data_IF_734800194515
#
_entry.id   IF_734800194515
#
_cell.length_a   1.000
_cell.length_b   1.000
_cell.length_c   1.000
_cell.angle_alpha   90.00
_cell.angle_beta   90.00
_cell.angle_gamma   90.00
#
_symmetry.space_group_name_H-M   'P 1'
#
loop_
_entity.id
_entity.type
_entity.pdbx_description
1 polymer ?
#
# COMPACT_ATOMS: atom_id res chain seq x y z
N UNK A 1 -17.32 10.20 -52.64
CA UNK A 1 -16.22 11.49 -52.56
C UNK A 1 -15.75 10.96 -50.55
N UNK A 2 -16.91 10.88 -49.82
CA UNK A 2 -16.83 10.53 -48.22
C UNK A 2 -16.06 9.25 -47.73
N UNK A 3 -16.57 8.36 -48.66
CA UNK A 3 -16.04 6.97 -48.34
C UNK A 3 -14.71 6.74 -48.06
N UNK A 4 -13.61 7.43 -49.33
CA UNK A 4 -12.37 7.15 -48.98
C UNK A 4 -11.75 7.74 -47.84
N UNK A 5 -12.01 8.90 -47.07
CA UNK A 5 -11.78 9.56 -46.22
C UNK A 5 -12.21 8.83 -44.49
N UNK A 6 -13.38 7.96 -44.57
CA UNK A 6 -13.90 7.23 -43.65
C UNK A 6 -12.89 5.84 -44.09
N UNK A 7 -12.85 5.25 -44.75
CA UNK A 7 -12.00 4.09 -44.61
C UNK A 7 -10.19 4.30 -44.71
N UNK A 8 -9.76 5.57 -44.87
CA UNK A 8 -8.40 6.12 -44.57
C UNK A 8 -8.11 6.35 -42.69
N UNK A 9 -9.23 7.34 -42.31
CA UNK A 9 -9.45 7.27 -40.67
C UNK A 9 -9.54 5.73 -39.70
N UNK A 10 -10.27 4.95 -40.71
CA UNK A 10 -10.54 3.58 -40.06
C UNK A 10 -9.71 2.82 -39.69
N UNK A 11 -8.55 2.98 -41.17
CA UNK A 11 -7.27 2.55 -41.30
C UNK A 11 -6.29 3.14 -39.95
N UNK A 12 -6.08 4.66 -39.92
CA UNK A 12 -5.33 5.10 -39.19
C UNK A 12 -5.82 4.45 -37.36
N UNK A 13 -7.28 4.42 -37.00
CA UNK A 13 -7.74 4.22 -35.83
C UNK A 13 -6.99 2.82 -35.60
N UNK A 14 -7.03 1.83 -36.67
CA UNK A 14 -6.63 0.37 -36.56
C UNK A 14 -5.05 0.30 -36.20
N UNK A 15 -3.97 1.18 -36.61
CA UNK A 15 -2.54 1.59 -36.74
C UNK A 15 -2.59 2.06 -35.02
N UNK A 16 -3.23 2.46 -34.67
CA UNK A 16 -3.21 3.22 -33.35
C UNK A 16 -3.59 1.84 -32.45
N UNK A 17 -4.29 1.27 -32.73
CA UNK A 17 -5.05 0.02 -31.52
C UNK A 17 -3.64 -0.62 -31.67
N UNK A 18 -3.29 -1.29 -32.92
CA UNK A 18 -2.30 -1.89 -32.65
C UNK A 18 -1.35 -1.69 -32.25
N UNK A 19 -1.00 -0.70 -32.17
CA UNK A 19 0.79 -0.05 -31.55
C UNK A 19 0.00 -0.14 -30.40
N UNK A 20 -1.45 0.09 -29.38
CA UNK A 20 -1.10 -0.20 -28.15
C UNK A 20 -1.35 -1.59 -27.51
N UNK A 21 -1.65 -2.52 -28.91
CA UNK A 21 -0.69 -3.84 -28.23
C UNK A 21 0.06 -4.35 -28.37
N UNK A 22 1.25 -3.80 -29.14
CA UNK A 22 2.35 -3.96 -29.07
C UNK A 22 2.97 -2.82 -27.66
N UNK A 23 2.62 -2.36 -26.52
CA UNK A 23 3.05 -1.79 -25.46
C UNK A 23 3.50 -0.32 -25.84
N UNK A 24 2.95 0.19 -26.90
CA UNK A 24 3.37 1.27 -27.42
C UNK A 24 2.47 2.38 -27.19
N UNK A 25 2.14 3.85 -27.48
CA UNK A 25 1.57 4.97 -27.30
C UNK A 25 0.72 4.99 -28.68
N UNK A 26 -0.94 4.22 -28.46
CA UNK A 26 -1.45 3.71 -29.32
C UNK A 26 -1.96 5.22 -30.24
N UNK A 27 -2.49 6.24 -29.04
CA UNK A 27 -2.80 7.29 -29.44
C UNK A 27 -1.70 8.16 -30.31
N UNK A 28 -0.37 8.40 -29.94
CA UNK A 28 1.10 8.49 -31.03
C UNK A 28 0.70 8.32 -32.00
N UNK A 29 0.72 7.01 -32.44
CA UNK A 29 0.66 5.88 -33.49
C UNK A 29 -0.50 6.55 -34.12
N UNK A 30 -1.58 6.59 -33.74
CA UNK A 30 -2.64 7.04 -34.53
C UNK A 30 -2.71 8.70 -34.98
N UNK A 31 -2.41 9.53 -34.49
CA UNK A 31 -2.18 10.66 -35.02
C UNK A 31 -0.19 10.51 -36.06
N UNK A 32 0.41 9.87 -35.74
CA UNK A 32 1.42 9.65 -36.90
C UNK A 32 0.92 9.21 -38.31
N UNK A 33 -0.08 8.20 -38.02
CA UNK A 33 -0.99 7.60 -38.82
C UNK A 33 -1.47 8.49 -39.98
N UNK A 34 -2.01 9.28 -39.25
CA UNK A 34 -2.98 10.42 -40.11
C UNK A 34 -1.97 11.45 -40.51
N UNK A 35 -0.79 11.50 -40.31
CA UNK A 35 -0.01 12.52 -41.23
C UNK A 35 1.05 11.51 -42.20
N UNK A 36 1.71 10.78 -41.71
CA UNK A 36 2.45 9.93 -42.68
C UNK A 36 1.46 8.93 -43.98
N UNK A 37 -0.04 8.74 -43.34
CA UNK A 37 -0.62 7.61 -44.27
C UNK A 37 -0.46 6.57 -43.32
N UNK A 38 -1.33 5.87 -42.82
CA UNK A 38 -1.89 4.37 -42.56
C UNK A 38 -0.85 3.10 -42.38
N UNK A 39 -0.96 3.02 -43.57
CA UNK A 39 0.02 2.08 -44.36
C UNK A 39 1.81 2.08 -43.74
N UNK A 40 1.87 2.80 -44.26
CA UNK A 40 3.63 3.63 -43.69
C UNK A 40 3.84 3.54 -42.42
N UNK A 41 2.60 4.06 -41.60
CA UNK A 41 3.18 3.52 -39.88
C UNK A 41 2.52 2.42 -39.32
N UNK A 42 1.84 1.83 -40.07
CA UNK A 42 1.78 0.03 -39.98
C UNK A 42 2.79 -0.69 -39.91
N UNK A 43 3.52 -0.26 -41.24
CA UNK A 43 4.83 -1.14 -41.84
C UNK A 43 6.02 -0.88 -40.69
N UNK A 44 6.08 0.68 -40.70
CA UNK A 44 7.07 1.05 -39.02
C UNK A 44 6.86 0.29 -38.16
N UNK A 45 5.80 0.17 -37.54
CA UNK A 45 5.36 -0.35 -36.37
C UNK A 45 5.44 -1.71 -36.00
N UNK A 46 5.64 -2.26 -37.52
CA UNK A 46 5.35 -4.05 -37.49
C UNK A 46 7.21 -4.48 -37.42
N UNK A 47 7.80 -3.18 -38.03
CA UNK A 47 9.34 -3.85 -37.88
C UNK A 47 9.58 -3.54 -37.10
N UNK A 48 9.59 -2.27 -36.14
CA UNK A 48 9.93 -1.77 -34.53
C UNK A 48 9.39 -3.28 -33.44
N UNK A 49 8.38 -3.42 -33.53
CA UNK A 49 8.02 -4.57 -32.41
C UNK A 49 7.55 -4.08 -31.62
N UNK A 50 7.20 -5.64 -30.16
CA UNK A 50 6.97 -4.86 -29.08
C UNK A 50 7.61 -4.29 -28.34
N UNK A 51 7.29 -3.31 -27.84
CA UNK A 51 8.18 -2.76 -27.29
C UNK A 51 8.16 -2.56 -25.63
N UNK A 52 9.30 -3.82 -24.96
CA UNK A 52 9.15 -4.35 -23.81
C UNK A 52 9.25 -2.99 -22.42
N UNK A 53 10.07 -1.94 -23.14
CA UNK A 53 10.76 -0.03 -22.70
C UNK A 53 9.90 0.10 -21.18
N UNK A 54 8.23 0.18 -21.95
CA UNK A 54 7.09 0.35 -21.00
C UNK A 54 6.66 -0.05 -19.86
N UNK A 55 6.72 -1.74 -20.18
CA UNK A 55 6.53 -2.51 -19.65
C UNK A 55 7.02 -2.93 -18.06
N UNK A 56 8.60 -2.52 -18.46
CA UNK A 56 9.48 -2.32 -17.68
C UNK A 56 9.27 -1.34 -16.89
N UNK A 57 9.18 0.10 -17.50
CA UNK A 57 9.08 1.16 -16.78
C UNK A 57 7.63 0.88 -15.39
N UNK A 58 6.67 0.17 -16.14
CA UNK A 58 5.29 0.44 -15.14
C UNK A 58 5.87 -0.65 -13.66
N UNK A 59 6.55 -1.86 -14.26
CA UNK A 59 6.80 -3.05 -13.10
C UNK A 59 7.68 -2.21 -12.50
N UNK A 60 8.80 -1.36 -12.38
CA UNK A 60 10.03 -0.49 -11.49
C UNK A 60 8.73 0.30 -11.01
N UNK A 61 7.70 0.89 -11.42
CA UNK A 61 6.94 2.06 -10.74
C UNK A 61 5.84 1.23 -9.69
N UNK A 62 5.26 0.61 -10.16
CA UNK A 62 5.29 -0.51 -8.90
C UNK A 62 5.36 -0.83 -7.89
N UNK A 63 6.93 -1.50 -7.91
CA UNK A 63 8.00 -2.11 -7.37
C UNK A 63 8.65 -0.92 -6.14
N UNK A 64 8.28 0.21 -6.76
CA UNK A 64 8.98 1.21 -6.02
C UNK A 64 7.77 1.61 -4.61
N UNK A 65 6.29 2.17 -5.84
CA UNK A 65 5.02 1.89 -4.49
C UNK A 65 5.36 0.86 -3.61
N UNK A 66 5.22 -0.44 -3.87
CA UNK A 66 5.22 -1.37 -2.92
C UNK A 66 6.28 -1.19 -1.61
N UNK A 67 7.74 -0.68 -2.02
CA UNK A 67 8.86 -0.54 -1.33
C UNK A 67 8.32 0.63 -0.51
N UNK A 68 8.14 1.19 -0.97
CA UNK A 68 7.47 2.78 -0.45
C UNK A 68 6.48 2.21 1.19
N UNK A 69 5.43 1.74 0.66
CA UNK A 69 4.16 1.44 1.68
C UNK A 69 4.67 0.31 2.57
N UNK A 70 5.80 -0.72 2.53
CA UNK A 70 6.17 -1.84 3.53
C UNK A 70 7.02 -0.99 4.24
N UNK A 71 7.70 0.10 4.10
CA UNK A 71 9.05 0.79 4.67
C UNK A 71 8.11 2.09 5.46
N UNK A 72 7.02 2.38 4.82
CA UNK A 72 5.76 3.43 6.02
C UNK A 72 5.44 2.44 6.93
N UNK A 73 4.68 1.44 6.79
CA UNK A 73 3.89 -0.13 7.12
C UNK A 73 5.12 0.09 8.83
N UNK A 74 6.31 -0.14 8.21
CA UNK A 74 7.79 -0.93 9.12
C UNK A 74 7.56 0.15 10.10
N UNK A 75 7.94 1.55 9.41
CA UNK A 75 8.15 2.47 10.64
C UNK A 75 7.26 3.14 11.73
N UNK A 76 5.67 3.39 10.74
CA UNK A 76 4.68 3.37 11.71
C UNK A 76 4.63 2.04 12.97
N UNK A 77 5.23 1.24 13.11
CA UNK A 77 5.06 -0.29 13.74
C UNK A 77 6.54 -0.59 14.15
N UNK A 78 7.38 0.27 14.43
CA UNK A 78 8.65 -0.26 14.39
C UNK A 78 8.58 -0.99 16.00
N UNK A 79 8.20 -0.60 17.17
CA UNK A 79 7.93 -0.62 18.25
C UNK A 79 7.44 -2.00 18.72
N UNK A 80 6.25 -2.29 17.53
CA UNK A 80 5.99 -3.65 17.81
C UNK A 80 6.32 -4.57 16.93
N UNK A 81 7.14 -4.69 15.59
CA UNK A 81 7.35 -5.23 14.61
C UNK A 81 9.22 -6.09 14.85
N UNK A 82 9.88 -5.18 16.09
CA UNK A 82 11.51 -4.90 16.52
C UNK A 82 11.37 -6.78 16.75
N UNK A 83 10.79 -7.02 17.15
CA UNK A 83 10.48 -8.60 17.70
C UNK A 83 10.94 -9.40 16.69
N UNK A 84 10.69 -9.48 15.03
CA UNK A 84 10.73 -10.24 14.12
C UNK A 84 12.43 -9.83 13.27
N UNK A 85 13.24 -10.64 13.32
CA UNK A 85 14.52 -10.57 12.22
C UNK A 85 14.16 -10.29 11.15
N UNK A 86 13.33 -11.30 10.31
CA UNK A 86 12.76 -11.36 9.32
C UNK A 86 12.71 -10.32 8.27
N UNK A 87 11.34 -9.62 9.07
CA UNK A 87 10.69 -7.55 8.52
C UNK A 87 12.17 -7.13 9.14
N UNK A 88 13.12 -7.00 9.99
CA UNK A 88 13.70 -5.94 10.08
C UNK A 88 15.15 -6.25 8.35
N UNK A 89 15.52 -7.62 8.67
CA UNK A 89 16.37 -7.73 7.28
C UNK A 89 15.17 -7.09 6.14
N UNK A 90 14.41 -7.87 5.74
CA UNK A 90 13.68 -7.17 4.48
C UNK A 90 13.69 -5.83 4.57
N UNK A 91 13.55 -4.77 5.46
CA UNK A 91 13.76 -3.79 5.83
C UNK A 91 14.54 -2.94 5.28
N UNK A 92 16.15 -3.59 6.01
CA UNK A 92 17.28 -3.11 5.46
C UNK A 92 17.90 -3.55 4.04
N UNK A 93 17.34 -4.36 3.55
CA UNK A 93 17.63 -5.01 1.95
C UNK A 93 16.71 -3.67 1.22
N UNK A 94 15.42 -3.38 1.68
CA UNK A 94 14.29 -2.70 0.68
C UNK A 94 15.12 -0.83 0.90
N UNK A 95 15.31 -0.92 1.86
CA UNK A 95 16.21 0.62 2.52
C UNK A 95 17.62 0.52 1.71
N UNK A 96 18.08 -0.21 1.79
CA UNK A 96 19.42 -0.06 0.99
C UNK A 96 19.17 0.27 -0.54
N UNK A 97 20.30 1.66 -1.16
CA UNK A 97 20.07 1.80 -2.17
C UNK A 97 20.84 1.53 -2.91
N UNK A 98 21.14 0.04 -2.75
CA UNK A 98 21.51 -0.94 -3.90
C UNK A 98 20.63 -1.84 -4.02
N UNK A 99 19.38 -1.59 -4.51
CA UNK A 99 18.38 -1.77 -5.82
C UNK A 99 19.77 -2.73 -6.97
N UNK A 100 20.33 -3.32 -6.44
CA UNK A 100 21.28 -4.32 -7.78
C UNK A 100 20.29 -4.86 -8.13
N UNK A 101 20.33 -4.94 -10.00
CA UNK A 101 19.07 -5.47 -10.54
C UNK A 101 19.43 -7.07 -10.63
N UNK A 102 19.94 -7.76 -9.76
CA UNK A 102 20.38 -9.15 -9.12
C UNK A 102 19.62 -9.86 -9.07
N UNK A 103 18.13 -9.48 -7.58
CA UNK A 103 17.60 -10.05 -7.23
C UNK A 103 16.19 -10.01 -7.68
N UNK A 104 15.78 -11.04 -8.37
CA UNK A 104 14.00 -10.86 -8.49
C UNK A 104 13.24 -10.76 -7.57
N UNK A 105 13.60 -9.79 -6.91
CA UNK A 105 11.93 -9.40 -5.74
C UNK A 105 10.79 -9.31 -6.70
N UNK A 106 9.72 -10.05 -6.55
CA UNK A 106 8.51 -10.17 -7.46
C UNK A 106 7.73 -9.05 -6.33
N UNK A 107 6.81 -7.94 -7.19
CA UNK A 107 6.07 -6.68 -6.63
C UNK A 107 5.10 -7.90 -5.18
N UNK A 108 5.14 -9.47 -5.96
CA UNK A 108 4.13 -10.27 -5.15
C UNK A 108 5.06 -10.84 -3.61
N UNK A 109 6.74 -10.50 -3.50
CA UNK A 109 7.46 -11.21 -2.40
C UNK A 109 7.23 -10.14 -1.21
N UNK A 110 6.94 -8.76 -1.75
CA UNK A 110 7.06 -7.70 -0.90
C UNK A 110 5.91 -7.65 -0.64
N UNK A 111 4.52 -8.09 -1.14
CA UNK A 111 3.23 -8.01 -0.45
C UNK A 111 3.13 -9.02 0.16
N UNK A 112 3.67 -10.16 0.25
CA UNK A 112 3.78 -11.19 1.00
C UNK A 112 4.04 -10.75 1.98
N UNK A 113 5.28 -9.73 2.43
CA UNK A 113 6.17 -9.22 3.56
C UNK A 113 5.36 -8.17 3.92
N UNK A 114 4.49 -7.02 3.13
CA UNK A 114 3.55 -5.81 3.90
C UNK A 114 2.68 -7.15 4.11
N UNK A 115 1.92 -8.25 3.68
CA UNK A 115 0.95 -8.87 4.79
C UNK A 115 1.38 -8.92 5.37
N UNK A 116 2.71 -9.76 5.92
CA UNK A 116 3.27 -10.65 6.98
C UNK A 116 3.22 -9.60 8.23
N UNK A 117 3.78 -8.28 7.51
CA UNK A 117 3.55 -7.36 8.73
C UNK A 117 2.28 -6.90 9.10
N UNK A 118 1.33 -6.87 8.61
CA UNK A 118 -0.32 -6.32 8.78
C UNK A 118 -0.75 -7.37 9.61
N UNK A 119 -0.45 -8.31 9.23
CA UNK A 119 -0.60 -9.64 10.62
C UNK A 119 -0.38 -9.39 11.75
N UNK A 120 1.05 -9.34 11.48
CA UNK A 120 2.43 -8.97 13.12
C UNK A 120 1.54 -7.68 13.52
N UNK A 121 0.87 -7.27 13.11
CA UNK A 121 0.56 -5.69 13.93
C UNK A 121 -0.79 -6.21 14.45
N UNK A 122 -1.67 -6.49 13.50
CA UNK A 122 -3.16 -6.93 13.97
C UNK A 122 -2.70 -7.94 14.97
N UNK A 123 -2.14 -8.89 15.15
CA UNK A 123 -1.88 -9.64 16.69
C UNK A 123 -1.10 -8.57 17.31
N UNK A 124 -0.54 -7.65 17.59
CA UNK A 124 -0.50 -6.82 18.82
C UNK A 124 -1.22 -6.08 19.18
N UNK A 125 -1.96 -5.72 18.20
CA UNK A 125 -3.06 -4.36 18.10
C UNK A 125 -4.22 -5.60 19.20
N UNK A 126 -4.22 -6.17 18.39
CA UNK A 126 -5.39 -7.32 19.25
C UNK A 126 -4.82 -7.74 21.01
N UNK A 127 -3.68 -8.09 21.18
CA UNK A 127 -2.91 -8.64 22.13
C UNK A 127 -2.90 -7.07 23.21
N UNK A 128 -2.50 -5.54 22.18
CA UNK A 128 -2.48 -4.68 23.36
C UNK A 128 -4.02 -4.27 23.67
N UNK A 129 -4.97 -4.79 22.95
CA UNK A 129 -6.44 -4.41 23.54
C UNK A 129 -7.31 -5.47 24.14
N UNK A 130 -6.37 -6.96 24.30
CA UNK A 130 -6.52 -7.19 25.53
C UNK A 130 -5.59 -7.17 26.82
N UNK A 131 -4.33 -6.87 27.09
CA UNK A 131 -4.08 -6.06 28.10
C UNK A 131 -4.59 -4.70 28.65
N UNK A 132 -5.10 -3.43 27.45
CA UNK A 132 -5.81 -2.63 27.78
C UNK A 132 -6.74 -3.03 28.62
N UNK A 133 -7.26 -3.90 29.19
CA UNK A 133 -8.46 -4.20 30.05
C UNK A 133 -8.21 -4.23 31.90
N UNK A 134 -6.67 -4.47 31.70
CA UNK A 134 -6.74 -4.51 33.37
C UNK A 134 -6.13 -3.33 34.30
N UNK A 135 -5.66 -2.56 33.45
CA UNK A 135 -4.81 -1.31 33.74
C UNK A 135 -5.74 0.23 33.64
N UNK A 136 -6.58 0.02 32.66
CA UNK A 136 -7.30 1.26 32.14
C UNK A 136 -8.37 1.32 32.90
N UNK A 137 -8.67 -0.01 33.93
CA UNK A 137 -9.77 -0.20 34.76
C UNK A 137 -10.11 0.86 36.01
N UNK A 138 -9.16 0.99 36.61
CA UNK A 138 -8.22 2.02 37.46
C UNK A 138 -9.48 3.08 37.54
N UNK A 139 -8.85 4.04 36.52
CA UNK A 139 -9.94 5.26 36.24
C UNK A 139 -11.35 5.30 35.77
N UNK A 140 -11.17 4.56 34.99
CA UNK A 140 -12.81 3.91 34.37
C UNK A 140 -13.58 3.97 36.00
N UNK A 141 -13.32 3.22 36.62
CA UNK A 141 -13.49 2.53 38.20
C UNK A 141 -13.51 3.72 38.70
N UNK A 142 -12.43 4.78 39.23
CA UNK A 142 -12.79 6.15 39.81
C UNK A 142 -13.67 7.24 39.45
N UNK A 143 -13.75 7.00 38.02
CA UNK A 143 -15.16 7.86 37.58
C UNK A 143 -16.68 7.72 37.88
N UNK A 144 -16.83 6.27 38.10
CA UNK A 144 -18.03 5.41 38.29
C UNK A 144 -18.33 5.73 39.92
N UNK A 145 -17.14 5.46 40.52
CA UNK A 145 -17.10 5.88 42.00
C UNK A 145 -17.47 7.17 42.31
N UNK A 146 -17.09 8.41 41.82
CA UNK A 146 -17.47 9.55 41.82
C UNK A 146 -18.54 9.89 40.93
N UNK A 147 -19.59 9.01 40.50
CA UNK A 147 -20.73 9.42 39.80
C UNK A 147 -21.64 8.71 41.05
N UNK A 148 -21.08 7.81 41.54
CA UNK A 148 -22.31 6.94 42.77
C UNK A 148 -21.73 7.95 44.13
N UNK A 149 -20.91 9.02 44.22
CA UNK A 149 -20.73 10.24 45.51
C UNK A 149 -21.23 11.15 44.82
N UNK A 150 -21.91 11.76 43.57
CA UNK A 150 -22.60 12.53 43.14
C UNK A 150 -23.77 12.54 43.46
N UNK A 151 -24.11 11.45 43.30
CA UNK A 151 -25.68 10.81 43.48
C UNK A 151 -26.04 10.30 44.95
N UNK A 152 -24.99 10.47 45.39
CA UNK A 152 -25.34 9.82 46.98
C UNK A 152 -25.45 8.57 47.61
N UNK A 153 -24.92 7.85 46.35
CA UNK A 153 -25.34 6.32 46.38
C UNK A 153 -24.33 5.76 47.54
N UNK A 154 -23.62 6.15 47.74
CA UNK A 154 -22.26 6.09 48.69
C UNK A 154 -22.07 7.46 49.53
N UNK A 155 -21.19 7.09 50.73
CA UNK A 155 -20.93 8.12 51.57
C UNK A 155 -19.19 8.22 51.51
N UNK A 156 -18.79 9.94 51.81
CA UNK A 156 -17.63 9.99 51.69
C UNK A 156 -16.24 9.59 51.95
N UNK A 157 -16.77 8.96 53.06
CA UNK A 157 -15.65 7.69 53.72
C UNK A 157 -15.72 6.45 52.66
N UNK A 158 -16.49 5.66 52.20
CA UNK A 158 -16.69 4.37 51.71
C UNK A 158 -16.00 4.75 50.59
N UNK A 159 -15.72 5.92 49.41
CA UNK A 159 -15.25 6.49 48.56
C UNK A 159 -14.39 6.69 48.62
N UNK A 160 -13.37 7.51 49.66
CA UNK A 160 -12.44 7.11 49.92
C UNK A 160 -11.35 5.79 50.02
N UNK A 161 -12.67 5.02 51.17
CA UNK A 161 -11.81 4.14 51.46
C UNK A 161 -11.19 2.90 49.75
N UNK A 162 -12.38 3.15 48.97
CA UNK A 162 -12.25 1.90 47.99
C UNK A 162 -11.34 2.58 46.85
N UNK A 163 -11.52 4.13 46.61
CA UNK A 163 -9.91 5.13 45.75
C UNK A 163 -9.01 4.56 46.09
N UNK A 164 -8.33 4.55 47.47
CA UNK A 164 -7.10 4.58 48.42
C UNK A 164 -7.14 2.81 47.68
N UNK A 165 -7.77 1.40 48.17
CA UNK A 165 -7.83 0.29 47.11
C UNK A 165 -7.26 0.17 45.98
N UNK A 166 -8.46 1.24 45.01
CA UNK A 166 -8.02 0.93 43.79
C UNK A 166 -6.28 1.36 43.48
N UNK A 167 -6.40 2.59 44.11
CA UNK A 167 -4.99 3.37 43.34
C UNK A 167 -3.80 2.51 44.20
N UNK A 168 -3.42 1.85 45.33
CA UNK A 168 -3.08 1.08 45.62
C UNK A 168 -2.19 -0.34 44.64
N UNK A 169 -3.48 -0.56 43.65
CA UNK A 169 -3.20 -1.82 42.93
C UNK A 169 -2.80 -1.50 41.78
N UNK A 170 -1.95 -0.25 41.79
CA UNK A 170 -1.38 0.18 40.40
C UNK A 170 0.40 0.39 40.98
#
# INVERSE_FOLDING_TARGET
>A
MFGGFFLWFLFAVLVGYFASNYNRSGFLWFLLACILSPLISGIILLVLGKNDENEILDNIERLKRAQQDYIEIYCSNESTVTGNPILKKMFNELSSKKMTSSTKTTVDEIEKYTNMLLMEIARVETAKSQETSNDANVYDDIEKLKKLLDINAITESEYNNQKEKLLSKI
#
